data_IF_425398131747
#
_entry.id   IF_425398131747
#
_cell.length_a   1.000
_cell.length_b   1.000
_cell.length_c   1.000
_cell.angle_alpha   90.00
_cell.angle_beta   90.00
_cell.angle_gamma   90.00
#
_symmetry.space_group_name_H-M   'P 1'
#
loop_
_entity.id
_entity.type
_entity.pdbx_description
1 polymer ?
#
# COMPACT_ATOMS: atom_id res chain seq x y z
N UNK A 1 -3.01 -3.09 -29.19
CA UNK A 1 -4.13 -3.25 -28.29
C UNK A 1 -3.56 -2.21 -26.98
N UNK A 2 -4.47 -1.27 -27.13
CA UNK A 2 -4.20 -0.46 -25.85
C UNK A 2 -4.75 -0.35 -24.48
N UNK A 3 -4.82 -1.92 -24.22
CA UNK A 3 -5.30 -2.12 -22.44
C UNK A 3 -4.92 -1.07 -21.78
N UNK A 4 -5.71 -0.79 -21.28
CA UNK A 4 -5.55 0.59 -19.92
C UNK A 4 -5.04 -0.57 -18.85
N UNK A 5 -3.28 -0.71 -18.31
CA UNK A 5 -3.20 -1.48 -17.24
C UNK A 5 -3.58 -0.29 -16.43
N UNK A 6 -4.89 -0.80 -15.41
CA UNK A 6 -5.23 -0.33 -14.38
C UNK A 6 -4.22 -0.39 -13.01
N UNK A 7 -3.64 0.59 -13.26
CA UNK A 7 -2.36 0.64 -11.74
C UNK A 7 -3.07 0.60 -10.82
N UNK A 8 -2.72 -0.12 -9.90
CA UNK A 8 -3.34 0.18 -8.26
C UNK A 8 -2.93 1.68 -7.77
N UNK A 9 -2.46 2.39 -8.75
CA UNK A 9 -2.39 3.83 -7.90
C UNK A 9 -3.79 4.82 -8.60
N UNK A 10 -4.19 3.96 -9.80
CA UNK A 10 -5.43 4.79 -10.45
C UNK A 10 -6.22 4.24 -9.57
N UNK A 11 -6.94 3.01 -8.84
CA UNK A 11 -7.55 2.87 -8.33
C UNK A 11 -7.71 2.98 -6.63
N UNK A 12 -6.46 3.81 -6.07
CA UNK A 12 -6.37 4.12 -4.91
C UNK A 12 -6.67 6.08 -5.44
N UNK A 13 -6.66 6.48 -6.77
CA UNK A 13 -7.04 7.66 -6.99
C UNK A 13 -8.37 8.09 -6.68
N UNK A 14 -9.05 7.00 -7.04
CA UNK A 14 -10.29 6.60 -7.21
C UNK A 14 -11.13 6.21 -6.07
N UNK A 15 -10.59 5.83 -4.91
CA UNK A 15 -10.66 5.65 -3.55
C UNK A 15 -10.76 7.13 -3.24
N UNK A 16 -9.59 7.71 -3.03
CA UNK A 16 -9.79 9.00 -2.17
C UNK A 16 -10.29 10.03 -3.05
N UNK A 17 -11.03 10.14 -4.72
CA UNK A 17 -11.80 10.81 -5.26
C UNK A 17 -13.40 10.78 -4.55
N UNK A 18 -13.61 9.65 -4.41
CA UNK A 18 -15.38 9.17 -3.57
C UNK A 18 -14.91 9.13 -2.61
N UNK A 19 -13.86 9.16 -1.61
CA UNK A 19 -13.46 9.55 0.19
C UNK A 19 -13.93 11.24 0.22
N UNK A 20 -13.72 11.96 -0.79
CA UNK A 20 -13.92 13.40 -0.48
C UNK A 20 -15.07 13.62 -0.99
N UNK A 21 -15.73 12.76 -2.11
CA UNK A 21 -17.35 13.13 -2.71
C UNK A 21 -18.29 13.09 -1.22
N UNK A 22 -17.55 12.30 -0.04
CA UNK A 22 -18.71 12.40 0.66
C UNK A 22 -18.97 10.53 1.19
N UNK A 23 -18.70 9.53 0.88
CA UNK A 23 -18.92 8.47 1.03
C UNK A 23 -18.33 8.41 2.18
N UNK A 24 -18.61 7.10 3.07
CA UNK A 24 -18.01 6.58 4.35
C UNK A 24 -17.02 5.61 4.13
N UNK A 25 -15.66 5.79 4.80
CA UNK A 25 -14.78 4.54 4.59
C UNK A 25 -15.28 3.53 4.78
N UNK A 26 -16.40 3.13 5.36
CA UNK A 26 -16.61 1.33 5.69
C UNK A 26 -17.40 0.97 4.35
N UNK A 27 -18.00 1.59 3.78
CA UNK A 27 -18.77 1.29 2.28
C UNK A 27 -17.62 1.21 1.24
N UNK A 28 -16.77 1.95 1.52
CA UNK A 28 -15.50 2.17 0.43
C UNK A 28 -14.44 1.20 0.77
N UNK A 29 -14.34 1.05 1.29
CA UNK A 29 -13.15 -0.84 1.70
C UNK A 29 -14.05 -1.72 1.69
N UNK A 30 -15.54 -1.58 1.71
CA UNK A 30 -16.21 -3.14 1.42
C UNK A 30 -16.03 -3.41 -0.20
N UNK A 31 -16.59 -2.04 -0.91
CA UNK A 31 -16.37 -2.03 -2.35
C UNK A 31 -15.15 -2.37 -3.04
N UNK A 32 -14.35 -1.81 -2.74
CA UNK A 32 -12.66 -2.20 -2.91
C UNK A 32 -12.09 -3.26 -2.61
N UNK A 33 -12.56 -4.64 -1.80
CA UNK A 33 -12.26 -5.55 -0.86
C UNK A 33 -10.99 -4.94 -0.21
N UNK A 34 -10.57 -3.74 0.11
CA UNK A 34 -9.69 -3.61 1.02
C UNK A 34 -9.88 -3.44 2.70
N UNK A 35 -9.08 -3.59 3.40
CA UNK A 35 -8.81 -3.87 4.89
C UNK A 35 -8.98 -2.53 5.38
N UNK A 36 -9.88 -2.01 6.19
CA UNK A 36 -10.02 -0.85 6.64
C UNK A 36 -8.72 -0.10 7.20
N UNK A 37 -7.76 -0.93 7.81
CA UNK A 37 -6.83 -0.68 8.04
C UNK A 37 -5.72 -0.08 6.72
N UNK A 38 -5.82 -0.36 5.69
CA UNK A 38 -4.96 -0.35 4.78
C UNK A 38 -5.47 1.34 3.94
N UNK A 39 -7.45 1.54 4.14
CA UNK A 39 -8.08 2.90 3.93
C UNK A 39 -7.13 3.44 4.46
N UNK A 40 -7.24 3.80 5.70
CA UNK A 40 -6.75 4.40 7.00
C UNK A 40 -4.95 5.07 6.63
N UNK A 41 -4.37 3.90 6.24
CA UNK A 41 -2.94 4.53 5.92
C UNK A 41 -2.91 5.03 4.18
N UNK A 42 -3.84 4.56 3.55
CA UNK A 42 -4.03 5.37 1.66
C UNK A 42 -4.46 6.65 2.38
N UNK A 43 -5.64 6.91 3.39
CA UNK A 43 -6.08 8.12 3.20
C UNK A 43 -5.15 9.43 4.11
N UNK A 44 -4.10 8.96 5.26
CA UNK A 44 -2.92 9.64 5.74
C UNK A 44 -1.83 9.86 5.09
N UNK A 45 -1.60 9.17 4.05
CA UNK A 45 -0.61 9.04 3.20
C UNK A 45 -1.15 10.51 1.95
N UNK A 46 -2.84 10.61 2.16
CA UNK A 46 -2.93 11.10 0.52
C UNK A 46 -2.96 13.13 1.62
N UNK A 47 -3.34 12.56 2.47
CA UNK A 47 -3.21 13.75 3.49
C UNK A 47 -1.41 14.75 3.78
N UNK A 48 -0.82 13.56 3.76
CA UNK A 48 0.66 14.12 4.22
C UNK A 48 1.45 14.55 2.93
N UNK A 49 0.97 13.48 2.08
CA UNK A 49 1.49 13.42 0.08
C UNK A 49 1.01 13.86 -0.91
N UNK A 50 -0.32 14.19 -0.95
CA UNK A 50 -1.71 14.28 -1.80
C UNK A 50 -1.10 12.95 -2.49
N UNK A 51 -0.93 13.41 -4.23
CA UNK A 51 -1.52 12.24 -5.04
C UNK A 51 -0.20 11.41 -5.01
N UNK A 52 1.04 12.12 -4.70
CA UNK A 52 2.36 11.40 -4.87
C UNK A 52 3.02 10.64 -3.81
N UNK A 53 1.62 10.05 -2.52
CA UNK A 53 1.64 9.79 -1.55
C UNK A 53 1.13 8.44 -1.54
N UNK A 54 0.37 8.01 -3.29
CA UNK A 54 -0.46 7.41 -3.48
C UNK A 54 0.24 6.14 -4.13
N UNK A 55 1.02 6.84 -5.23
CA UNK A 55 2.30 5.85 -5.89
C UNK A 55 3.45 5.18 -5.15
N UNK A 56 3.33 4.01 -5.90
CA UNK A 56 4.35 2.85 -4.78
C UNK A 56 5.62 3.37 -4.76
N UNK A 57 6.01 4.23 -3.67
CA UNK A 57 7.25 3.81 -3.27
C UNK A 57 7.81 2.54 -2.93
N UNK A 58 8.43 2.60 -3.77
CA UNK A 58 9.49 1.17 -3.96
C UNK A 58 9.84 0.55 -2.30
N UNK A 59 9.01 -0.22 -1.17
CA UNK A 59 9.53 -0.80 -0.57
C UNK A 59 10.96 -1.33 -0.34
N UNK A 60 12.12 -0.74 -0.13
CA UNK A 60 13.50 -1.20 -0.35
C UNK A 60 13.37 -1.60 1.29
N UNK A 61 13.91 -2.36 1.49
CA UNK A 61 14.36 -2.59 2.70
C UNK A 61 15.72 -2.34 2.37
N UNK A 62 16.15 -0.73 3.09
CA UNK A 62 16.98 -0.12 3.47
C UNK A 62 17.92 -1.00 4.77
N UNK A 63 19.25 -1.96 4.36
CA UNK A 63 20.10 -2.24 5.31
C UNK A 63 19.66 -3.68 6.16
N UNK A 64 19.66 -4.87 5.45
CA UNK A 64 20.71 -6.06 6.15
C UNK A 64 21.28 -7.08 5.84
N UNK A 65 22.69 -7.36 5.93
CA UNK A 65 23.33 -8.38 5.08
C UNK A 65 23.05 -9.47 6.04
N UNK A 66 22.18 -10.09 5.30
CA UNK A 66 21.96 -11.00 6.24
C UNK A 66 22.93 -12.16 6.13
N UNK A 67 23.91 -12.15 6.78
CA UNK A 67 25.32 -13.38 6.83
C UNK A 67 24.81 -14.71 7.71
N UNK A 68 23.72 -15.17 7.36
CA UNK A 68 23.63 -16.69 7.75
C UNK A 68 24.42 -17.74 8.00
N UNK A 69 25.52 -17.08 8.71
CA UNK A 69 26.58 -18.42 9.01
C UNK A 69 26.35 -19.44 10.10
N UNK A 70 25.69 -20.72 9.65
CA UNK A 70 25.35 -21.54 9.96
C UNK A 70 26.59 -22.06 10.90
N UNK A 71 26.22 -21.88 12.33
CA UNK A 71 27.11 -22.97 13.39
C UNK A 71 26.43 -23.12 14.31
N UNK A 72 25.77 -24.59 13.83
CA UNK A 72 25.43 -26.02 14.46
C UNK A 72 26.54 -26.52 15.46
N UNK A 73 27.32 -25.67 16.53
CA UNK A 73 29.12 -27.11 16.65
C UNK A 73 27.92 -28.09 17.42
N UNK A 74 28.19 -29.39 16.99
CA UNK A 74 28.08 -30.30 17.40
C UNK A 74 27.92 -30.36 18.98
N UNK A 75 27.36 -30.96 19.75
CA UNK A 75 27.27 -31.84 20.96
C UNK A 75 27.87 -32.91 20.82
N UNK A 76 29.29 -33.31 21.13
CA UNK A 76 29.44 -35.09 21.53
C UNK A 76 30.32 -34.81 22.41
#
# INVERSE_FOLDING_TARGET
MPWKESSVVDERIRFVIRLKDGETMASLCREYGILRKTCYKIFERYEECGLEGLTDRARRPTATPINYRYRWKRRS
#
